data_IF_461214056378
#
_entry.id   IF_461214056378
#
_cell.length_a   1.000
_cell.length_b   1.000
_cell.length_c   1.000
_cell.angle_alpha   90.00
_cell.angle_beta   90.00
_cell.angle_gamma   90.00
#
_symmetry.space_group_name_H-M   'P 1'
#
loop_
_entity.id
_entity.type
_entity.pdbx_description
1 polymer ?
#
# COMPACT_ATOMS: atom_id res chain seq x y z
N UNK A 1 39.74 -36.27 -25.89
CA UNK A 1 38.33 -35.67 -26.62
C UNK A 1 38.14 -35.55 -25.56
N UNK A 2 37.19 -34.65 -25.61
CA UNK A 2 35.97 -34.13 -24.07
C UNK A 2 35.99 -33.17 -23.63
N UNK A 3 37.30 -32.54 -23.71
CA UNK A 3 37.38 -31.34 -23.15
C UNK A 3 37.32 -29.98 -24.01
N UNK A 4 37.75 -29.69 -25.06
CA UNK A 4 37.49 -28.55 -26.18
C UNK A 4 36.39 -27.85 -26.46
N UNK A 5 35.08 -29.46 -26.45
CA UNK A 5 34.14 -29.43 -27.45
C UNK A 5 32.75 -28.54 -26.75
N UNK A 6 32.72 -28.30 -25.40
CA UNK A 6 31.56 -27.56 -24.61
C UNK A 6 31.68 -26.17 -24.07
N UNK A 7 33.06 -25.22 -24.76
CA UNK A 7 33.45 -24.07 -24.45
C UNK A 7 32.53 -23.34 -25.80
N UNK A 8 32.79 -23.88 -27.08
CA UNK A 8 32.34 -23.44 -28.48
C UNK A 8 31.22 -22.79 -28.18
N UNK A 9 29.78 -23.70 -27.89
CA UNK A 9 28.51 -23.41 -27.73
C UNK A 9 27.71 -22.16 -26.92
N UNK A 10 28.41 -20.73 -27.12
CA UNK A 10 28.43 -19.71 -26.35
C UNK A 10 28.69 -18.19 -27.00
N UNK A 11 28.80 -18.55 -28.45
CA UNK A 11 28.81 -17.55 -29.02
C UNK A 11 27.45 -17.37 -30.54
N UNK A 12 26.53 -17.24 -29.84
CA UNK A 12 25.55 -16.66 -30.75
C UNK A 12 24.82 -15.96 -29.55
N UNK A 13 25.21 -14.65 -29.42
CA UNK A 13 24.42 -13.93 -28.71
C UNK A 13 24.15 -12.86 -29.85
N UNK A 14 22.75 -13.15 -30.53
CA UNK A 14 21.96 -11.65 -31.27
C UNK A 14 22.51 -10.46 -30.77
N UNK A 15 22.50 -9.79 -31.77
CA UNK A 15 23.35 -8.24 -31.59
C UNK A 15 22.11 -7.47 -30.89
N UNK A 16 20.60 -7.84 -31.16
CA UNK A 16 19.55 -7.24 -30.56
C UNK A 16 19.71 -7.41 -29.67
N UNK A 17 19.64 -8.58 -28.38
CA UNK A 17 19.66 -9.36 -27.10
C UNK A 17 20.98 -8.51 -26.41
N UNK A 18 21.87 -8.33 -27.05
CA UNK A 18 22.99 -7.41 -26.89
C UNK A 18 22.33 -5.74 -26.46
N UNK A 19 21.73 -5.46 -27.28
CA UNK A 19 20.96 -3.97 -26.94
C UNK A 19 20.30 -3.86 -26.44
N UNK A 20 19.21 -4.54 -26.07
CA UNK A 20 18.42 -4.56 -25.23
C UNK A 20 18.33 -4.28 -24.02
N UNK A 21 19.53 -5.43 -23.74
CA UNK A 21 19.93 -6.01 -22.44
C UNK A 21 20.70 -4.49 -22.19
N UNK A 22 21.43 -3.74 -22.58
CA UNK A 22 22.41 -2.41 -22.38
C UNK A 22 21.44 -1.29 -21.54
N UNK A 23 20.18 -1.07 -22.83
CA UNK A 23 19.33 -0.25 -22.76
C UNK A 23 18.34 -0.43 -21.39
N UNK A 24 18.25 -1.41 -21.04
CA UNK A 24 17.06 -2.19 -19.94
C UNK A 24 18.44 -1.61 -18.48
N UNK A 25 19.37 -1.47 -19.13
CA UNK A 25 20.51 -1.75 -17.17
C UNK A 25 21.59 -0.26 -17.44
N UNK A 26 21.22 0.60 -18.28
CA UNK A 26 21.43 1.80 -17.98
C UNK A 26 20.06 2.88 -17.04
N UNK A 27 21.18 3.76 -16.76
CA UNK A 27 20.92 4.80 -15.57
C UNK A 27 20.00 5.66 -16.38
N UNK A 28 18.37 6.07 -16.19
CA UNK A 28 17.72 7.04 -16.62
C UNK A 28 18.42 8.38 -17.62
N UNK A 29 19.08 9.16 -17.02
CA UNK A 29 20.39 10.47 -17.55
C UNK A 29 21.28 9.89 -18.42
N UNK A 30 21.60 8.48 -18.35
CA UNK A 30 22.79 7.96 -19.69
C UNK A 30 21.68 7.83 -20.75
N UNK A 31 20.26 6.91 -20.60
CA UNK A 31 19.79 6.54 -21.56
C UNK A 31 18.96 7.91 -22.55
N UNK A 32 19.08 9.49 -21.81
CA UNK A 32 18.72 10.61 -22.34
C UNK A 32 19.50 10.85 -23.26
N UNK A 33 20.92 11.05 -22.63
CA UNK A 33 22.62 11.01 -23.05
C UNK A 33 22.50 9.78 -24.78
N UNK A 34 21.72 8.81 -24.20
CA UNK A 34 22.18 8.11 -25.67
C UNK A 34 21.07 8.38 -26.52
N UNK A 35 20.03 8.67 -26.52
CA UNK A 35 19.30 9.36 -27.52
C UNK A 35 19.64 10.55 -28.36
N UNK A 36 19.80 11.37 -27.18
CA UNK A 36 20.33 12.74 -27.58
C UNK A 36 21.71 12.64 -28.96
N UNK A 37 22.62 11.63 -28.23
CA UNK A 37 23.72 11.07 -29.25
C UNK A 37 23.38 10.75 -30.81
N UNK A 38 22.19 9.49 -30.51
CA UNK A 38 21.45 8.95 -32.11
C UNK A 38 20.71 9.86 -32.56
N UNK A 39 20.13 11.12 -32.31
CA UNK A 39 19.62 12.26 -32.70
C UNK A 39 20.32 12.89 -34.03
N UNK A 40 21.89 13.55 -33.45
CA UNK A 40 22.88 13.87 -34.37
C UNK A 40 23.28 12.87 -35.31
N UNK A 41 23.22 11.43 -35.21
CA UNK A 41 23.87 11.11 -36.03
C UNK A 41 22.34 10.09 -37.02
N UNK A 42 21.51 10.56 -36.52
CA UNK A 42 20.27 10.41 -37.57
C UNK A 42 19.76 11.18 -37.63
N UNK A 43 19.72 12.24 -39.00
CA UNK A 43 19.52 13.60 -39.47
C UNK A 43 17.85 13.37 -39.61
N UNK A 44 17.07 12.44 -39.47
CA UNK A 44 15.60 12.13 -39.66
C UNK A 44 14.97 12.43 -38.52
N UNK A 45 15.69 11.88 -37.35
CA UNK A 45 15.25 12.61 -35.93
C UNK A 45 15.02 13.69 -35.66
N UNK A 46 13.45 14.15 -35.27
CA UNK A 46 12.92 15.46 -34.87
C UNK A 46 12.65 15.14 -33.49
N UNK A 47 13.19 15.69 -32.45
CA UNK A 47 12.74 16.29 -31.17
C UNK A 47 11.18 16.32 -31.40
N UNK A 48 9.92 15.56 -30.77
CA UNK A 48 8.52 16.40 -31.14
C UNK A 48 8.57 17.02 -29.88
N UNK A 49 8.30 18.03 -29.79
CA UNK A 49 8.06 19.09 -28.24
C UNK A 49 6.78 18.39 -28.04
N UNK A 50 6.69 18.19 -26.46
CA UNK A 50 5.47 18.13 -25.60
C UNK A 50 4.51 19.08 -25.77
N UNK A 51 3.58 18.49 -26.79
CA UNK A 51 2.43 19.44 -27.08
C UNK A 51 1.49 19.04 -25.81
N UNK A 52 1.36 20.24 -25.43
CA UNK A 52 0.36 20.43 -24.56
C UNK A 52 -0.80 20.81 -25.29
N UNK A 53 -1.72 19.56 -26.18
CA UNK A 53 -2.93 19.92 -27.08
C UNK A 53 -3.66 20.48 -25.95
N UNK A 54 -3.75 21.38 -26.28
CA UNK A 54 -5.52 22.60 -26.20
C UNK A 54 -6.12 22.02 -26.75
N UNK A 55 -6.92 21.04 -26.20
CA UNK A 55 -8.38 20.22 -27.05
C UNK A 55 -9.27 21.10 -27.72
N UNK A 56 -9.25 20.94 -28.82
CA UNK A 56 -10.77 21.67 -29.51
C UNK A 56 -11.38 20.80 -30.20
N UNK A 57 -12.11 20.27 -29.21
CA UNK A 57 -13.07 19.04 -29.89
C UNK A 57 -13.44 19.27 -31.22
N UNK A 58 -13.85 18.38 -31.97
CA UNK A 58 -14.74 18.12 -33.30
C UNK A 58 -14.83 16.39 -33.42
N UNK A 59 -15.99 16.18 -33.19
CA UNK A 59 -16.53 14.65 -33.00
C UNK A 59 -16.53 13.91 -34.29
N UNK A 60 -16.04 12.54 -34.73
CA UNK A 60 -16.77 11.74 -35.61
C UNK A 60 -15.84 10.34 -35.21
N UNK A 61 -16.52 9.74 -34.49
CA UNK A 61 -16.44 8.25 -35.03
C UNK A 61 -16.05 7.21 -35.34
N UNK A 62 -15.56 6.08 -34.18
CA UNK A 62 -15.06 4.92 -34.07
C UNK A 62 -13.32 4.38 -34.66
N UNK A 63 -12.86 4.42 -33.53
CA UNK A 63 -11.50 3.08 -33.64
C UNK A 63 -10.91 3.10 -32.40
N UNK A 64 -10.86 1.75 -32.08
CA UNK A 64 -9.82 1.95 -30.37
C UNK A 64 -9.00 1.98 -30.15
N UNK A 65 -8.61 3.77 -30.22
CA UNK A 65 -7.38 3.89 -29.14
C UNK A 65 -7.45 3.61 -27.66
N UNK A 66 -7.05 2.14 -27.76
CA UNK A 66 -6.49 2.10 -25.80
C UNK A 66 -6.03 3.51 -25.98
N UNK A 67 -6.50 4.51 -24.60
CA UNK A 67 -5.87 5.49 -24.15
C UNK A 67 -4.71 4.92 -23.21
N UNK A 68 -3.68 4.70 -23.76
CA UNK A 68 -2.44 4.04 -23.32
C UNK A 68 -1.83 5.32 -22.12
N UNK A 69 -2.01 6.52 -22.56
CA UNK A 69 -2.20 8.11 -22.21
C UNK A 69 -2.65 7.60 -20.45
N UNK A 70 -3.93 7.44 -20.55
CA UNK A 70 -4.45 7.35 -19.48
C UNK A 70 -4.51 6.57 -18.19
N UNK A 71 -4.22 5.23 -19.23
CA UNK A 71 -3.59 4.39 -18.34
C UNK A 71 -1.98 3.97 -17.70
N UNK A 72 -1.56 4.66 -18.62
CA UNK A 72 -0.15 5.16 -18.16
C UNK A 72 0.35 6.08 -17.30
N UNK A 73 -0.95 7.61 -17.10
CA UNK A 73 -0.88 8.10 -15.95
C UNK A 73 -1.46 7.68 -14.89
N UNK A 74 -1.91 6.56 -14.86
CA UNK A 74 -2.19 5.57 -13.63
C UNK A 74 -1.33 4.71 -13.15
N UNK A 75 -0.12 4.24 -14.02
CA UNK A 75 0.46 3.57 -13.78
C UNK A 75 2.11 4.17 -13.18
N UNK A 76 1.82 5.77 -13.22
CA UNK A 76 3.14 6.67 -12.96
C UNK A 76 2.83 7.01 -11.48
N UNK A 77 1.41 6.80 -10.98
CA UNK A 77 1.07 7.51 -9.74
C UNK A 77 1.08 6.06 -8.72
N UNK A 78 1.54 6.39 -7.77
CA UNK A 78 1.37 5.28 -6.26
C UNK A 78 -0.15 5.51 -6.04
N UNK A 79 -0.18 4.13 -5.89
CA UNK A 79 -1.77 3.76 -5.20
C UNK A 79 -2.31 4.45 -4.37
N UNK A 80 -3.44 4.91 -4.07
CA UNK A 80 -3.99 5.42 -2.67
C UNK A 80 -4.05 4.23 -1.69
N UNK A 81 -4.53 5.04 -0.63
CA UNK A 81 -4.60 3.77 0.78
C UNK A 81 -6.22 3.18 0.61
N UNK A 82 -7.02 3.72 -0.23
CA UNK A 82 -8.28 3.43 -0.71
C UNK A 82 -8.17 2.33 -1.60
N UNK A 83 -7.41 2.92 -3.06
CA UNK A 83 -6.89 1.95 -4.05
C UNK A 83 -6.43 -0.03 -3.69
N UNK A 84 -5.67 0.11 -2.67
CA UNK A 84 -5.00 -0.79 -2.01
C UNK A 84 -5.70 -1.99 -1.60
N UNK A 85 -6.64 -0.80 -0.42
CA UNK A 85 -7.31 -1.66 0.47
C UNK A 85 -8.80 -2.00 -0.51
N UNK A 86 -9.21 -1.57 -1.37
CA UNK A 86 -10.41 -2.08 -2.41
C UNK A 86 -9.95 -3.26 -3.50
N UNK A 87 -8.96 -2.70 -3.63
CA UNK A 87 -7.80 -4.44 -4.42
C UNK A 87 -8.22 -5.23 -3.52
N UNK A 88 -7.42 -5.28 -2.57
CA UNK A 88 -7.30 -6.60 -1.32
C UNK A 88 -9.14 -7.17 -1.10
N UNK A 89 -9.87 -5.96 -1.00
CA UNK A 89 -11.17 -6.35 -0.87
C UNK A 89 -11.68 -7.47 -1.92
N UNK A 90 -11.76 -6.68 -3.09
CA UNK A 90 -11.76 -7.61 -4.16
C UNK A 90 -10.82 -9.02 -3.92
N UNK A 91 -9.80 -9.39 -3.51
CA UNK A 91 -9.15 -10.44 -3.12
C UNK A 91 -9.83 -11.51 -2.69
N UNK A 92 -9.87 -11.05 -1.29
CA UNK A 92 -10.51 -12.14 -0.08
C UNK A 92 -11.51 -11.88 -0.14
N UNK A 93 -13.18 -10.73 -0.39
CA UNK A 93 -14.08 -10.73 -0.33
C UNK A 93 -15.19 -12.40 -0.81
N UNK A 94 -15.60 -13.06 0.17
CA UNK A 94 -16.84 -14.18 -0.58
C UNK A 94 -17.85 -13.97 -1.13
N UNK A 95 -18.59 -12.71 -1.20
CA UNK A 95 -19.93 -12.71 -2.05
C UNK A 95 -19.90 -10.96 -2.44
N UNK A 96 -20.60 -10.77 -2.66
CA UNK A 96 -21.28 -9.40 -3.30
C UNK A 96 -21.21 -8.45 -2.68
N UNK A 97 -22.08 -8.59 -1.23
CA UNK A 97 -22.14 -8.30 -0.16
C UNK A 97 -21.23 -7.83 0.67
N UNK A 98 -20.62 -8.43 0.51
CA UNK A 98 -19.19 -8.47 1.39
C UNK A 98 -18.30 -7.51 0.04
N UNK A 99 -18.63 -7.51 -0.34
CA UNK A 99 -17.92 -6.17 -1.61
C UNK A 99 -18.43 -4.68 -0.71
N UNK A 100 -19.79 -4.69 -1.15
CA UNK A 100 -20.33 -3.26 -1.31
C UNK A 100 -20.28 -3.16 0.35
N UNK A 101 -20.61 -3.86 1.32
CA UNK A 101 -20.22 -3.51 2.96
C UNK A 101 -18.49 -3.34 2.81
N UNK A 102 -17.81 -3.84 2.24
CA UNK A 102 -16.22 -3.14 2.66
C UNK A 102 -15.91 -2.09 1.58
N UNK A 103 -16.91 -1.58 0.36
CA UNK A 103 -16.32 -0.87 -0.06
C UNK A 103 -16.99 0.58 0.92
N UNK A 104 -18.36 0.47 1.51
CA UNK A 104 -18.89 1.69 2.18
C UNK A 104 -17.67 1.72 3.55
N UNK A 105 -16.75 0.73 4.04
CA UNK A 105 -16.09 1.02 5.11
C UNK A 105 -14.72 1.70 5.02
N UNK A 106 -14.28 1.26 3.45
CA UNK A 106 -13.25 1.53 3.32
C UNK A 106 -13.34 3.43 2.45
N UNK A 107 -14.30 3.65 2.04
CA UNK A 107 -14.81 5.32 1.70
C UNK A 107 -14.85 6.07 3.12
N UNK A 108 -15.26 5.45 3.80
CA UNK A 108 -15.48 6.28 5.30
C UNK A 108 -14.44 6.07 6.08
N UNK A 109 -13.16 5.70 5.95
CA UNK A 109 -11.77 5.85 6.57
C UNK A 109 -10.90 7.16 6.11
N UNK A 110 -10.58 7.66 7.74
CA UNK A 110 -9.87 8.87 7.69
C UNK A 110 -8.95 9.11 7.06
N UNK A 111 -7.31 9.93 6.80
CA UNK A 111 -6.29 9.87 6.36
C UNK A 111 -5.37 9.30 7.35
N UNK A 112 -5.62 8.68 8.59
CA UNK A 112 -4.86 7.85 9.43
C UNK A 112 -5.07 6.69 9.45
N UNK A 113 -6.38 6.13 8.36
CA UNK A 113 -6.70 4.80 8.22
C UNK A 113 -7.87 4.12 9.38
N UNK A 114 -8.48 5.14 10.08
CA UNK A 114 -9.31 4.46 11.07
C UNK A 114 -10.77 5.19 10.57
N UNK A 115 -11.93 4.12 10.69
CA UNK A 115 -13.05 4.40 10.09
C UNK A 115 -13.53 5.10 11.30
N UNK A 116 -14.64 5.86 10.60
CA UNK A 116 -15.45 7.57 11.28
C UNK A 116 -16.68 7.08 11.33
N UNK A 117 -17.48 6.12 11.37
CA UNK A 117 -18.57 5.65 11.02
C UNK A 117 -19.21 4.28 11.77
N UNK A 118 -20.45 4.37 12.23
CA UNK A 118 -20.77 3.36 13.42
C UNK A 118 -20.65 2.17 12.21
N UNK A 119 -20.92 1.05 12.77
CA UNK A 119 -21.47 -0.38 12.17
C UNK A 119 -22.65 -0.53 12.31
N UNK A 120 -23.39 0.08 12.79
CA UNK A 120 -25.01 0.33 12.86
C UNK A 120 -25.29 1.03 11.77
N UNK A 121 -25.04 2.05 11.60
CA UNK A 121 -25.03 3.52 10.08
C UNK A 121 -24.81 2.57 9.14
N UNK A 122 -23.49 1.69 8.51
CA UNK A 122 -23.38 0.79 7.95
C UNK A 122 -24.28 0.16 7.66
N UNK A 123 -24.63 -0.71 8.36
CA UNK A 123 -25.58 -1.65 8.28
C UNK A 123 -26.85 -1.02 8.14
N UNK A 124 -27.65 -0.40 8.23
CA UNK A 124 -28.77 0.42 7.96
C UNK A 124 -28.60 1.13 6.69
N UNK A 125 -27.32 1.75 6.22
CA UNK A 125 -27.63 2.39 4.85
C UNK A 125 -27.36 1.09 3.94
N UNK A 126 -26.93 0.11 4.24
CA UNK A 126 -26.83 -1.21 3.10
C UNK A 126 -28.08 -2.17 3.43
N UNK A 127 -28.81 -1.69 3.85
CA UNK A 127 -30.20 -3.09 4.84
C UNK A 127 -29.03 -4.63 5.01
N UNK A 128 -28.23 -4.48 5.27
CA UNK A 128 -27.33 -5.86 5.85
C UNK A 128 -27.25 -5.64 7.41
N UNK A 129 -27.14 -7.41 7.80
CA UNK A 129 -27.17 -7.57 9.23
C UNK A 129 -25.79 -6.96 9.72
N UNK A 130 -26.32 -6.98 10.92
CA UNK A 130 -24.86 -6.20 11.41
C UNK A 130 -23.66 -7.16 11.67
N UNK A 131 -23.88 -8.73 11.93
CA UNK A 131 -22.88 -9.57 12.01
C UNK A 131 -22.08 -10.00 10.76
N UNK A 132 -22.74 -9.56 9.45
CA UNK A 132 -22.02 -9.98 8.24
C UNK A 132 -21.13 -8.34 8.02
N UNK A 133 -21.81 -6.91 8.75
CA UNK A 133 -20.66 -5.70 8.88
C UNK A 133 -19.70 -6.04 9.57
N UNK A 134 -19.80 -6.55 10.72
CA UNK A 134 -18.97 -7.11 11.74
C UNK A 134 -17.73 -7.94 11.15
N UNK A 135 -18.14 -9.10 10.46
CA UNK A 135 -17.20 -10.25 9.91
C UNK A 135 -16.81 -8.97 8.70
N UNK A 136 -16.57 -8.47 8.09
CA UNK A 136 -16.75 -7.70 6.98
C UNK A 136 -15.16 -6.88 7.58
N UNK A 137 -15.22 -5.84 8.28
CA UNK A 137 -14.41 -5.29 9.12
C UNK A 137 -13.33 -6.39 9.99
N UNK A 138 -13.64 -7.10 10.30
CA UNK A 138 -12.35 -7.85 10.79
C UNK A 138 -11.59 -8.64 9.87
N UNK A 139 -12.25 -9.03 8.74
CA UNK A 139 -11.22 -9.31 7.45
C UNK A 139 -10.55 -7.68 6.64
N UNK A 140 -10.85 -6.96 6.36
CA UNK A 140 -10.56 -5.64 6.37
C UNK A 140 -9.34 -5.11 7.25
N UNK A 141 -9.62 -5.95 8.64
CA UNK A 141 -8.75 -4.96 9.59
C UNK A 141 -7.25 -5.92 9.27
N UNK A 142 -7.12 -6.92 8.64
CA UNK A 142 -6.22 -7.96 8.67
C UNK A 142 -5.61 -7.88 7.05
N UNK A 143 -5.95 -6.81 6.18
CA UNK A 143 -5.07 -5.80 5.24
C UNK A 143 -4.09 -5.41 5.80
N UNK A 144 -3.09 -5.41 4.33
CA UNK A 144 -1.57 -4.22 4.64
C UNK A 144 -2.44 -2.53 4.08
N UNK A 145 -2.01 -1.96 5.15
CA UNK A 145 -0.97 -2.14 6.69
C UNK A 145 -2.12 -2.69 7.57
N UNK A 146 -1.31 -3.19 8.30
CA UNK A 146 -2.48 -4.18 9.98
C UNK A 146 -2.86 -2.73 10.41
N UNK A 147 -4.17 -3.31 11.36
CA UNK A 147 -5.23 -2.39 11.90
C UNK A 147 -5.48 -1.47 11.47
N UNK A 148 -5.40 -1.23 9.74
CA UNK A 148 -6.28 -0.33 9.04
C UNK A 148 -7.63 -0.67 9.30
N UNK A 149 -8.79 0.43 9.37
CA UNK A 149 -9.99 0.42 9.70
C UNK A 149 -10.60 0.37 11.30
N UNK A 150 -9.20 0.32 12.03
CA UNK A 150 -9.56 0.33 13.58
C UNK A 150 -10.67 1.41 13.84
N UNK A 151 -11.32 1.70 14.94
CA UNK A 151 -12.08 2.61 15.50
C UNK A 151 -11.14 3.56 16.64
N UNK A 152 -10.01 3.25 16.75
CA UNK A 152 -9.25 3.66 17.73
C UNK A 152 -7.69 3.38 17.73
N UNK A 153 -6.96 4.23 18.35
CA UNK A 153 -5.38 3.76 18.27
C UNK A 153 -5.14 2.45 18.89
N UNK A 154 -5.66 2.01 20.30
CA UNK A 154 -5.76 1.16 20.90
C UNK A 154 -5.99 -0.30 20.05
N UNK A 155 -7.23 -0.17 19.56
CA UNK A 155 -7.77 -1.27 18.73
C UNK A 155 -6.75 -1.56 17.55
N UNK A 156 -6.12 -0.23 17.01
CA UNK A 156 -5.30 -0.54 15.86
C UNK A 156 -4.05 -1.25 16.40
N UNK A 157 -3.37 -0.91 17.42
CA UNK A 157 -2.48 -1.12 17.71
C UNK A 157 -2.75 -3.06 18.40
N UNK A 158 -3.99 -3.52 19.00
CA UNK A 158 -3.76 -4.84 19.59
C UNK A 158 -4.36 -5.28 18.22
N UNK A 159 -5.12 -4.68 17.15
CA UNK A 159 -4.75 -5.78 15.55
C UNK A 159 -3.70 -5.80 15.41
N UNK A 160 -2.26 -4.89 15.39
CA UNK A 160 -1.26 -5.13 15.33
C UNK A 160 -0.37 -6.48 15.71
N UNK A 161 -0.47 -6.43 17.34
CA UNK A 161 0.01 -7.40 17.75
C UNK A 161 -0.63 -8.91 17.87
N UNK A 162 -2.13 -8.75 17.81
CA UNK A 162 -2.80 -9.94 17.20
C UNK A 162 -2.35 -10.79 15.55
N UNK A 163 -1.98 -9.64 14.73
CA UNK A 163 -0.95 -10.08 13.85
C UNK A 163 0.53 -11.04 13.66
N UNK A 164 1.22 -10.11 14.53
CA UNK A 164 2.70 -10.69 14.78
C UNK A 164 3.13 -11.31 16.32
N UNK A 165 1.40 -12.15 16.22
CA UNK A 165 1.61 -13.86 17.40
C UNK A 165 1.82 -13.00 18.49
N UNK A 166 2.37 -11.48 19.15
CA UNK A 166 2.57 -11.18 20.20
C UNK A 166 1.14 -10.70 21.32
N UNK A 167 1.56 -11.57 22.25
CA UNK A 167 0.24 -11.90 22.93
C UNK A 167 0.39 -11.60 24.80
N UNK A 168 1.40 -10.63 24.74
CA UNK A 168 1.90 -10.14 26.64
C UNK A 168 0.77 -9.82 27.16
N UNK A 169 0.02 -10.83 27.67
CA UNK A 169 -0.82 -9.40 28.76
C UNK A 169 -0.86 -8.13 29.31
N UNK A 170 0.50 -7.79 29.47
CA UNK A 170 0.94 -6.95 30.34
C UNK A 170 1.14 -6.15 28.95
N UNK A 171 1.18 -5.81 27.64
CA UNK A 171 1.35 -4.85 26.82
C UNK A 171 -0.06 -4.65 26.46
N UNK A 172 -0.82 -5.92 26.30
CA UNK A 172 -2.47 -5.45 26.04
C UNK A 172 -2.88 -5.09 27.18
N UNK A 173 -2.67 -4.93 28.31
CA UNK A 173 -3.01 -3.83 29.31
C UNK A 173 -2.47 -2.33 29.43
N UNK A 174 -1.01 -2.25 29.16
CA UNK A 174 -0.88 -1.04 28.66
C UNK A 174 -1.43 -0.36 27.56
N UNK A 175 -1.83 -1.01 26.30
CA UNK A 175 -2.03 -0.29 25.30
C UNK A 175 -4.32 -0.23 25.17
N UNK A 176 -4.96 -1.17 26.33
CA UNK A 176 -5.89 -0.71 26.57
C UNK A 176 -6.33 -0.10 27.10
N UNK A 177 -5.25 0.85 28.64
CA UNK A 177 -5.57 1.50 29.94
C UNK A 177 -4.88 2.53 30.06
N UNK A 178 -3.20 2.50 29.58
CA UNK A 178 -2.43 3.40 29.84
C UNK A 178 -1.95 4.25 28.70
N UNK A 179 -1.94 4.14 27.23
CA UNK A 179 -1.88 4.57 25.82
C UNK A 179 -1.13 5.96 26.24
N UNK A 180 -1.98 6.74 27.36
CA UNK A 180 -1.81 8.47 27.16
C UNK A 180 -0.28 8.66 28.31
N UNK A 181 -0.55 7.61 29.07
CA UNK A 181 0.41 7.79 30.48
C UNK A 181 1.72 7.01 29.41
N UNK A 182 1.98 6.20 28.82
CA UNK A 182 2.63 6.19 27.38
C UNK A 182 3.20 7.28 26.84
N UNK A 183 1.89 8.17 26.10
CA UNK A 183 2.26 9.09 25.17
C UNK A 183 2.94 10.17 26.15
N UNK A 184 2.14 10.83 27.52
CA UNK A 184 3.21 11.30 28.35
C UNK A 184 4.72 11.30 29.07
N UNK A 185 5.03 9.64 28.75
CA UNK A 185 6.58 9.33 29.28
C UNK A 185 6.08 8.96 30.93
N UNK A 186 5.12 8.53 31.41
CA UNK A 186 4.62 8.79 33.01
C UNK A 186 4.75 7.01 33.07
N UNK A 187 6.05 6.40 32.60
CA UNK A 187 5.87 5.07 33.03
C UNK A 187 6.02 4.42 34.43
N UNK A 188 6.46 5.56 35.37
CA UNK A 188 6.27 5.22 36.88
C UNK A 188 5.00 4.87 37.52
N UNK A 189 3.90 5.59 36.37
CA UNK A 189 2.76 5.08 36.97
C UNK A 189 2.07 4.31 36.53
N UNK A 190 2.76 3.68 35.55
CA UNK A 190 2.22 2.69 34.81
C UNK A 190 2.77 1.20 35.42
N UNK A 191 4.33 1.34 35.69
CA UNK A 191 4.61 0.27 36.90
C UNK A 191 4.13 -0.23 38.08
N UNK A 192 3.21 1.16 38.53
CA UNK A 192 2.66 1.09 40.00
C UNK A 192 1.13 0.45 39.59
N UNK A 193 0.42 1.00 38.72
CA UNK A 193 -1.08 0.80 38.20
C UNK A 193 -0.82 -0.69 37.81
N UNK A 194 0.15 -1.41 36.99
CA UNK A 194 0.55 -2.57 36.62
C UNK A 194 0.92 -3.81 37.73
N UNK A 195 1.86 -3.17 38.70
CA UNK A 195 2.18 -3.88 39.97
C UNK A 195 3.35 -4.54 39.51
N UNK A 196 3.96 -3.99 38.46
CA UNK A 196 5.32 -4.77 38.24
C UNK A 196 6.37 -3.95 38.39
N UNK A 197 8.19 -4.27 38.03
CA UNK A 197 8.65 -3.76 37.95
C UNK A 197 8.96 -2.75 37.15
N UNK A 198 9.92 -1.48 37.38
CA UNK A 198 9.80 -0.56 36.40
C UNK A 198 10.74 -1.13 35.01
N UNK A 199 11.56 -1.96 35.36
CA UNK A 199 12.50 -2.60 34.60
C UNK A 199 11.58 -3.49 33.59
N UNK A 200 10.30 -3.91 33.64
CA UNK A 200 9.77 -4.51 33.26
C UNK A 200 8.83 -3.53 31.94
N UNK A 201 8.76 -2.25 32.67
CA UNK A 201 8.22 -1.82 31.47
C UNK A 201 8.65 -1.10 30.63
N UNK A 202 9.88 -0.71 30.39
CA UNK A 202 10.85 -0.34 29.35
C UNK A 202 10.91 -1.08 28.38
N UNK A 203 11.14 -2.45 27.96
CA UNK A 203 11.21 -2.99 26.63
C UNK A 203 9.55 -3.36 26.52
N UNK A 204 8.13 -3.35 26.91
CA UNK A 204 7.12 -2.95 26.62
C UNK A 204 7.09 -1.80 25.89
N UNK A 205 7.12 -0.98 26.54
CA UNK A 205 7.32 0.55 25.78
C UNK A 205 8.12 0.79 24.27
N UNK A 206 9.29 0.08 24.09
CA UNK A 206 10.12 -0.03 22.99
C UNK A 206 9.28 -0.77 22.04
N UNK A 207 8.69 -1.76 22.18
CA UNK A 207 7.80 -2.52 21.82
C UNK A 207 6.59 -2.01 20.73
N UNK A 208 6.04 -1.03 21.97
CA UNK A 208 4.61 -0.52 21.01
C UNK A 208 4.92 0.92 20.55
N UNK A 209 6.21 1.60 20.83
CA UNK A 209 7.21 2.26 19.70
C UNK A 209 7.37 1.94 17.97
N UNK A 210 7.76 0.60 17.96
CA UNK A 210 7.87 -0.59 16.70
C UNK A 210 6.60 -0.28 15.94
N UNK A 211 5.12 -0.25 16.94
CA UNK A 211 4.12 -0.40 16.11
C UNK A 211 3.72 0.75 15.21
N UNK A 212 3.07 1.07 14.00
CA UNK A 212 2.30 2.05 13.33
C UNK A 212 1.16 2.37 13.70
N UNK A 213 1.30 3.70 15.06
CA UNK A 213 0.01 3.99 15.04
C UNK A 213 -1.17 4.24 13.86
N UNK A 214 -0.55 4.69 13.51
CA UNK A 214 -1.32 5.48 11.98
C UNK A 214 -1.16 4.91 10.84
N UNK A 215 -1.64 3.44 10.47
CA UNK A 215 -1.66 2.99 9.18
C UNK A 215 -1.71 3.54 7.90
N UNK A 216 -2.75 4.23 8.26
CA UNK A 216 -3.08 5.20 6.93
C UNK A 216 -1.85 6.65 6.35
N UNK A 217 -1.37 6.66 7.34
CA UNK A 217 -0.37 8.07 7.19
C UNK A 217 1.03 7.92 6.41
N UNK A 218 1.54 6.64 5.95
CA UNK A 218 2.53 5.83 5.51
C UNK A 218 2.63 6.13 3.69
N UNK A 219 0.91 5.90 3.61
CA UNK A 219 0.68 5.53 2.20
C UNK A 219 -0.48 7.34 1.89
N UNK A 220 0.09 7.29 0.54
CA UNK A 220 -0.09 8.62 -0.24
C UNK A 220 -1.42 8.54 -0.79
N UNK A 221 -2.44 9.66 -0.78
CA UNK A 221 -3.65 10.11 -1.53
C UNK A 221 -3.59 9.25 -2.93
#
# INVERSE_FOLDING_TARGET
MDLRQKFEQKRILAPELRQSLKILTLSIPALKRLAENEMLDNPVLEEKPAQRSSFKAKRSNNEGTWDLSHQIGKLTNKPSLQDILLRQLGMFAEDDSAIKIGEEIIWNLDENGYLKVSLDEVAATLNQPIEKVEKTLELIQKFDPPGVAARNISECLLIQLKMNNESDPLLVRIISQHLEDVAKKRYQLIAKALGVPFENIEPLIQKIRHLNPKPGSNIRR
#
